data_IF_969034255338
#
_entry.id   IF_969034255338
#
_cell.length_a   1.000
_cell.length_b   1.000
_cell.length_c   1.000
_cell.angle_alpha   90.00
_cell.angle_beta   90.00
_cell.angle_gamma   90.00
#
_symmetry.space_group_name_H-M   'P 1'
#
loop_
_entity.id
_entity.type
_entity.pdbx_description
1 polymer ?
#
# COMPACT_ATOMS: atom_id res chain seq x y z
N UNK A 1 -8.04 -20.74 -1.15
CA UNK A 1 -7.12 -19.37 -0.83
C UNK A 1 -7.69 -17.81 -1.09
N UNK A 2 -8.37 -17.21 -0.28
CA UNK A 2 -8.80 -16.21 -0.71
C UNK A 2 -7.45 -15.40 -1.77
N UNK A 3 -7.64 -15.02 -2.55
CA UNK A 3 -6.99 -13.79 -3.15
C UNK A 3 -7.61 -12.47 -2.83
N UNK A 4 -6.93 -12.13 -2.06
CA UNK A 4 -7.61 -11.01 -0.97
C UNK A 4 -6.56 -9.67 -1.73
N UNK A 5 -6.64 -8.72 -2.26
CA UNK A 5 -6.52 -7.57 -2.89
C UNK A 5 -5.83 -6.60 -2.10
N UNK A 6 -4.51 -6.77 -1.54
CA UNK A 6 -3.72 -6.59 -0.07
C UNK A 6 -3.71 -5.01 -0.05
N UNK A 7 -3.13 -4.81 -1.51
CA UNK A 7 -3.20 -3.24 -2.06
C UNK A 7 -3.60 -2.38 -3.14
N UNK A 8 -4.51 -1.08 -2.94
CA UNK A 8 -5.49 -1.34 -3.84
C UNK A 8 -4.33 0.54 -4.30
N UNK A 9 -3.86 0.30 -5.45
CA UNK A 9 -3.61 1.60 -6.34
C UNK A 9 -4.36 2.34 -7.52
N UNK A 10 -4.58 2.94 -7.74
CA UNK A 10 -4.99 3.75 -8.71
C UNK A 10 -4.84 3.38 -10.12
N UNK A 11 -5.79 2.82 -11.06
CA UNK A 11 -5.70 2.22 -12.10
C UNK A 11 -4.88 3.28 -13.25
N UNK A 12 -5.26 4.57 -13.09
CA UNK A 12 -4.98 5.76 -14.25
C UNK A 12 -3.33 5.88 -13.96
N UNK A 13 -2.47 5.23 -13.24
CA UNK A 13 -0.67 5.42 -12.86
C UNK A 13 -0.35 4.24 -14.26
N UNK A 14 -1.21 2.86 -14.46
CA UNK A 14 -0.64 1.86 -15.34
C UNK A 14 0.41 1.11 -14.66
N UNK A 15 0.26 1.00 -13.30
CA UNK A 15 1.18 0.16 -12.59
C UNK A 15 1.29 -1.33 -12.61
N UNK A 16 2.01 -1.91 -12.98
CA UNK A 16 2.16 -3.50 -13.22
C UNK A 16 3.08 -3.92 -11.97
N UNK A 17 2.95 -5.11 -11.42
CA UNK A 17 3.18 -5.88 -10.07
C UNK A 17 4.78 -6.41 -10.52
N UNK A 18 6.09 -5.54 -10.04
CA UNK A 18 7.19 -6.44 -9.88
C UNK A 18 7.35 -7.61 -8.92
N UNK A 19 7.10 -7.30 -7.78
CA UNK A 19 7.14 -8.28 -6.69
C UNK A 19 7.45 -7.77 -5.21
N UNK A 20 7.20 -8.59 -4.19
CA UNK A 20 7.44 -8.26 -2.99
C UNK A 20 7.89 -8.71 -2.22
N UNK A 21 8.92 -8.35 -1.02
CA UNK A 21 9.89 -8.97 -0.07
C UNK A 21 8.72 -8.91 1.39
N UNK A 22 8.39 -10.05 2.49
CA UNK A 22 8.46 -10.14 3.26
C UNK A 22 9.46 -10.24 4.36
N UNK A 23 10.07 -8.85 5.44
CA UNK A 23 10.89 -9.08 6.43
C UNK A 23 10.23 -9.11 7.31
N UNK A 24 10.74 -10.43 8.67
CA UNK A 24 10.61 -10.07 10.04
C UNK A 24 11.49 -9.13 10.88
N UNK A 25 10.56 -8.34 10.92
CA UNK A 25 11.54 -7.27 11.67
C UNK A 25 11.61 -7.58 13.64
N UNK A 26 11.82 -8.84 14.11
CA UNK A 26 12.02 -9.29 15.35
C UNK A 26 10.98 -9.08 16.29
N UNK A 27 10.18 -8.04 16.10
CA UNK A 27 9.30 -7.26 17.40
C UNK A 27 7.72 -7.30 16.71
N UNK A 28 7.12 -8.56 16.58
CA UNK A 28 5.37 -8.61 16.36
C UNK A 28 4.72 -7.79 14.75
N UNK A 29 5.55 -7.23 14.35
CA UNK A 29 5.60 -6.50 13.07
C UNK A 29 6.32 -6.85 11.86
N UNK A 30 5.02 -7.00 10.63
CA UNK A 30 5.50 -7.39 9.29
C UNK A 30 5.45 -6.52 8.45
N UNK A 31 7.25 -6.18 7.93
CA UNK A 31 7.13 -5.36 6.91
C UNK A 31 6.85 -5.97 5.36
N UNK A 32 5.96 -6.10 5.09
CA UNK A 32 6.12 -5.97 3.13
C UNK A 32 5.90 -4.92 2.30
N UNK A 33 7.11 -5.17 1.97
CA UNK A 33 7.39 -4.58 0.60
C UNK A 33 6.98 -4.32 -0.39
N UNK A 34 6.27 -3.92 -1.13
CA UNK A 34 5.54 -4.02 -2.60
C UNK A 34 7.07 -3.14 -4.11
N UNK A 35 6.75 -3.91 -5.24
CA UNK A 35 7.53 -3.07 -6.12
C UNK A 35 6.56 -2.76 -7.44
N UNK A 36 6.36 -1.75 -7.78
CA UNK A 36 5.65 -1.51 -8.70
C UNK A 36 5.94 -0.99 -9.74
N UNK A 37 5.94 -1.23 -11.47
CA UNK A 37 6.35 -0.25 -12.47
C UNK A 37 5.48 0.48 -13.42
N UNK A 38 5.34 1.73 -12.81
CA UNK A 38 4.06 2.60 -13.03
C UNK A 38 4.18 3.47 -14.39
N UNK A 39 3.63 3.41 -15.89
CA UNK A 39 3.73 3.80 -16.81
C UNK A 39 3.47 5.16 -16.81
N UNK A 40 2.71 5.78 -15.79
CA UNK A 40 2.60 6.99 -15.46
C UNK A 40 2.23 7.43 -13.85
N UNK A 41 3.34 7.32 -12.91
CA UNK A 41 3.70 7.42 -11.69
C UNK A 41 3.38 8.59 -10.79
N UNK A 42 2.91 9.58 -11.99
CA UNK A 42 2.37 11.55 -11.44
C UNK A 42 0.91 11.22 -11.34
N UNK A 43 0.02 10.27 -12.28
CA UNK A 43 -1.03 9.63 -11.84
C UNK A 43 -1.49 8.81 -10.38
N UNK A 44 -0.50 8.00 -9.42
CA UNK A 44 -1.12 7.82 -8.84
C UNK A 44 -1.45 8.70 -7.47
N UNK A 45 -3.00 9.08 -7.30
CA UNK A 45 -3.30 10.02 -6.48
C UNK A 45 -4.34 9.50 -5.05
N UNK A 46 -4.16 8.42 -4.92
CA UNK A 46 -4.65 6.66 -3.88
C UNK A 46 -3.75 5.90 -3.64
N UNK A 47 -3.82 5.35 -2.36
CA UNK A 47 -3.52 4.43 -2.09
C UNK A 47 -3.91 3.55 -1.14
N UNK A 48 -4.35 1.80 -1.30
CA UNK A 48 -5.46 2.22 -0.24
C UNK A 48 -4.82 0.66 0.05
N UNK A 49 -5.38 -0.17 1.46
CA UNK A 49 -5.35 -1.76 1.38
C UNK A 49 -6.84 -2.26 1.81
N UNK A 50 -6.43 -3.66 1.16
CA UNK A 50 -8.07 -4.09 1.77
C UNK A 50 -7.52 -5.26 2.73
N UNK A 51 -6.19 -5.22 3.94
CA UNK A 51 -5.68 -5.90 4.79
C UNK A 51 -6.90 -6.24 5.95
N UNK A 52 -7.80 -4.77 6.42
CA UNK A 52 -8.87 -4.99 7.04
C UNK A 52 -9.88 -5.27 7.04
N UNK A 53 -10.28 -5.71 5.70
CA UNK A 53 -11.52 -6.73 4.90
C UNK A 53 -11.05 -7.75 5.09
N UNK A 54 -9.95 -8.11 5.40
CA UNK A 54 -9.33 -9.96 5.76
C UNK A 54 -9.25 -10.13 6.88
N UNK A 55 -8.62 -9.26 7.63
CA UNK A 55 -7.83 -9.15 8.90
C UNK A 55 -8.22 -8.28 10.09
N UNK A 56 -9.75 -8.16 10.67
CA UNK A 56 -10.67 -7.73 11.52
C UNK A 56 -9.87 -6.61 11.91
N UNK A 57 -9.09 -7.98 12.90
CA UNK A 57 -8.36 -7.08 14.40
C UNK A 57 -6.90 -6.40 14.05
N UNK A 58 -6.70 -5.74 12.59
CA UNK A 58 -5.30 -5.09 12.40
C UNK A 58 -6.44 -3.63 12.78
N UNK A 59 -5.65 -3.01 13.62
CA UNK A 59 -6.11 -1.47 14.08
C UNK A 59 -5.37 -0.41 13.22
N UNK A 60 -4.19 -0.33 13.08
CA UNK A 60 -3.51 0.43 11.92
C UNK A 60 -2.43 -0.20 11.12
N UNK A 61 -2.18 0.58 10.17
CA UNK A 61 -0.99 0.12 9.05
C UNK A 61 0.11 0.92 8.93
N UNK A 62 0.99 1.24 9.34
CA UNK A 62 2.12 2.16 8.60
C UNK A 62 2.28 1.86 7.32
N UNK A 63 2.32 2.83 6.35
CA UNK A 63 2.10 2.62 5.17
C UNK A 63 3.32 3.61 4.62
N UNK A 64 4.31 3.22 4.06
CA UNK A 64 5.49 4.41 3.24
C UNK A 64 5.14 4.13 1.54
N UNK A 65 4.83 5.13 0.89
CA UNK A 65 4.69 5.09 -0.27
C UNK A 65 6.62 6.21 -0.82
N UNK A 66 7.24 5.14 -1.91
CA UNK A 66 8.29 5.83 -2.34
C UNK A 66 8.04 5.93 -3.50
N UNK A 67 8.13 6.95 -4.49
CA UNK A 67 8.53 7.56 -6.26
C UNK A 67 9.52 8.01 -6.53
N UNK A 68 9.85 8.54 -8.00
CA UNK A 68 10.79 8.99 -7.56
C UNK A 68 11.09 10.35 -7.70
N UNK A 69 9.54 10.96 -7.00
CA UNK A 69 9.67 12.53 -6.92
C UNK A 69 9.47 12.78 -5.60
N UNK A 70 9.06 11.67 -4.68
CA UNK A 70 8.56 12.19 -3.00
C UNK A 70 8.75 10.65 -2.76
N UNK A 71 8.80 11.00 -1.59
CA UNK A 71 8.40 9.89 -0.14
C UNK A 71 7.45 10.62 0.54
N UNK A 72 6.15 9.84 1.11
CA UNK A 72 5.12 9.74 1.83
C UNK A 72 5.01 8.79 3.30
N UNK A 73 4.57 9.34 3.95
CA UNK A 73 4.22 8.26 5.18
C UNK A 73 2.91 8.52 5.26
N UNK A 74 2.11 7.42 5.65
CA UNK A 74 0.57 7.96 6.06
C UNK A 74 0.17 6.36 6.91
N UNK A 75 -0.52 6.72 7.68
CA UNK A 75 -1.08 6.20 8.48
C UNK A 75 -2.73 5.64 8.31
N UNK A 76 -2.72 4.16 7.51
CA UNK A 76 -4.23 3.54 7.48
C UNK A 76 -4.77 3.19 8.36
N UNK A 77 -5.96 3.07 8.49
CA UNK A 77 -7.02 2.43 9.75
C UNK A 77 -8.08 1.66 8.86
N UNK A 78 -8.71 1.18 9.75
CA UNK A 78 -10.07 0.22 9.08
C UNK A 78 -11.00 1.81 9.13
N UNK A 79 -11.12 3.15 9.37
CA UNK A 79 -12.00 3.84 8.78
C UNK A 79 -11.57 4.76 8.23
N UNK A 80 -10.18 4.84 7.77
CA UNK A 80 -9.88 5.31 6.74
C UNK A 80 -8.68 4.18 5.60
N UNK A 81 -9.33 3.25 5.27
CA UNK A 81 -8.60 2.56 4.65
C UNK A 81 -7.84 2.74 3.16
N UNK A 82 -8.23 4.00 2.92
CA UNK A 82 -7.84 4.90 1.37
C UNK A 82 -6.90 6.17 1.96
N UNK A 83 -6.11 6.74 1.33
CA UNK A 83 -5.85 7.34 1.56
C UNK A 83 -5.76 8.41 0.15
N UNK A 84 -5.92 9.57 0.00
CA UNK A 84 -5.74 10.13 -1.15
C UNK A 84 -4.30 11.06 -1.19
N UNK A 85 -3.36 10.98 -1.99
CA UNK A 85 -1.96 11.69 -2.24
C UNK A 85 -2.76 13.25 -2.87
N UNK A 86 -2.17 13.96 -1.94
CA UNK A 86 -1.91 14.98 -2.25
C UNK A 86 -1.47 15.05 -3.86
N UNK A 87 -1.94 16.14 -4.67
CA UNK A 87 -1.66 16.56 -5.95
C UNK A 87 0.44 16.91 -5.81
#
# INVERSE_FOLDING_TARGET
MAEGVVLRLDRDAGCAYLGGEIADTGYHDIRVTYRFDCAQPQRLRRIGTGVFEVFERFETIEAVLVSPDRQIGLDLTPSAPDHRLAP
#
